data_IF_580667531055
#
_entry.id   IF_580667531055
#
_cell.length_a   1.000
_cell.length_b   1.000
_cell.length_c   1.000
_cell.angle_alpha   90.00
_cell.angle_beta   90.00
_cell.angle_gamma   90.00
#
_symmetry.space_group_name_H-M   'P 1'
#
loop_
_entity.id
_entity.type
_entity.pdbx_description
1 polymer ?
#
# COMPACT_ATOMS: atom_id res chain seq x y z
N UNK A 1 26.26 -36.21 6.38
CA UNK A 1 24.94 -35.33 5.58
C UNK A 1 23.98 -35.81 5.92
N UNK A 2 23.14 -35.45 5.58
CA UNK A 2 22.84 -33.65 4.94
C UNK A 2 22.28 -32.72 5.64
N UNK A 3 22.91 -31.33 5.13
CA UNK A 3 22.13 -30.19 5.93
C UNK A 3 21.12 -30.01 4.83
N UNK A 4 20.16 -29.71 5.03
CA UNK A 4 18.86 -28.91 4.03
C UNK A 4 18.64 -27.78 4.29
N UNK A 5 19.17 -27.51 3.72
CA UNK A 5 18.92 -25.64 3.81
C UNK A 5 17.60 -25.09 2.79
N UNK A 6 16.72 -24.70 3.00
CA UNK A 6 15.24 -24.50 2.74
C UNK A 6 16.06 -22.75 3.07
N UNK A 7 16.06 -22.71 2.14
CA UNK A 7 16.96 -21.44 1.43
C UNK A 7 15.53 -20.56 1.17
N UNK A 8 15.37 -20.37 2.44
CA UNK A 8 13.55 -19.24 2.27
C UNK A 8 13.83 -18.10 1.70
N UNK A 9 12.92 -17.51 0.20
CA UNK A 9 13.57 -16.68 0.08
C UNK A 9 13.55 -15.23 0.78
N UNK A 10 14.58 -14.62 1.22
CA UNK A 10 14.59 -13.25 2.02
C UNK A 10 13.41 -12.50 0.72
N UNK A 11 11.91 -12.39 1.31
CA UNK A 11 11.38 -11.90 0.49
C UNK A 11 11.16 -10.21 0.95
N UNK A 12 11.55 -9.49 0.13
CA UNK A 12 12.25 -7.97 0.38
C UNK A 12 10.75 -7.39 1.65
N UNK A 13 11.19 -6.30 2.19
CA UNK A 13 10.21 -6.10 3.33
C UNK A 13 9.53 -4.58 2.46
N UNK A 14 10.60 -4.38 1.62
CA UNK A 14 10.46 -2.93 1.16
C UNK A 14 10.77 -2.98 -0.35
N UNK A 15 10.09 -2.20 -0.48
CA UNK A 15 10.32 -1.80 -2.23
C UNK A 15 10.07 -0.05 -2.59
N UNK A 16 11.63 0.03 -3.49
CA UNK A 16 11.78 1.18 -4.38
C UNK A 16 11.60 1.20 -5.77
N UNK A 17 11.45 2.50 -6.58
CA UNK A 17 10.83 3.00 -7.78
C UNK A 17 9.80 1.94 -8.05
N UNK A 18 9.18 2.05 -7.67
CA UNK A 18 7.82 1.21 -7.51
C UNK A 18 6.89 1.82 -8.94
N UNK A 19 6.12 0.60 -9.37
CA UNK A 19 4.64 1.12 -10.27
C UNK A 19 4.26 0.34 -10.76
N UNK A 20 2.80 0.42 -10.36
CA UNK A 20 1.80 -1.04 -10.79
C UNK A 20 1.02 -1.25 -12.03
N UNK A 21 0.97 -2.21 -12.88
CA UNK A 21 0.77 -2.52 -14.43
C UNK A 21 -0.40 -3.73 -13.80
N UNK A 22 -1.55 -3.19 -14.77
CA UNK A 22 -2.51 -4.36 -15.13
C UNK A 22 -1.85 -5.33 -16.47
N UNK A 23 -2.81 -6.65 -16.37
CA UNK A 23 -2.29 -7.57 -17.02
C UNK A 23 -2.26 -7.45 -18.88
N UNK A 24 -2.29 -6.16 -19.23
CA UNK A 24 -2.22 -5.55 -20.26
C UNK A 24 -0.69 -4.75 -19.69
N UNK A 25 -0.43 -4.45 -19.23
CA UNK A 25 1.02 -4.09 -18.89
C UNK A 25 0.51 -2.06 -19.12
N UNK A 26 -0.87 -1.77 -18.54
CA UNK A 26 -0.92 -0.61 -18.98
C UNK A 26 -0.40 -0.08 -17.39
N UNK A 27 -0.22 1.02 -16.85
CA UNK A 27 -0.25 1.75 -16.22
C UNK A 27 -1.20 1.80 -15.22
N UNK A 28 -1.48 0.83 -13.95
CA UNK A 28 -2.46 1.23 -13.12
C UNK A 28 -2.25 1.84 -11.61
N UNK A 29 -3.21 2.35 -11.11
CA UNK A 29 -3.60 2.25 -9.55
C UNK A 29 -3.39 1.34 -8.74
N UNK A 30 -2.66 1.31 -7.66
CA UNK A 30 -2.95 0.35 -6.59
C UNK A 30 -4.17 0.44 -5.80
N UNK A 31 -4.53 1.54 -5.42
CA UNK A 31 -5.95 1.90 -5.04
C UNK A 31 -7.04 1.42 -5.25
N UNK A 32 -6.80 0.79 -6.47
CA UNK A 32 -8.55 0.29 -6.92
C UNK A 32 -8.48 -1.00 -6.61
N UNK A 33 -7.86 -1.72 -5.67
CA UNK A 33 -7.48 -2.83 -5.19
C UNK A 33 -8.02 -2.68 -4.01
N UNK A 34 -8.72 -3.30 -2.78
CA UNK A 34 -8.74 -3.37 -1.83
C UNK A 34 -8.29 -3.15 -0.96
N UNK A 35 -9.18 -2.25 0.26
CA UNK A 35 -7.89 -1.54 1.04
C UNK A 35 -8.79 -2.71 2.37
N UNK A 36 -7.74 -2.91 2.80
CA UNK A 36 -7.78 -4.02 3.89
C UNK A 36 -6.71 -3.99 5.37
N UNK A 37 -7.20 -4.40 6.40
CA UNK A 37 -6.74 -3.75 7.37
C UNK A 37 -6.94 -5.31 8.82
N UNK A 38 -7.96 -6.16 8.34
CA UNK A 38 -7.70 -7.06 9.07
C UNK A 38 -7.57 -8.02 8.17
N UNK A 39 -7.07 -9.53 9.04
CA UNK A 39 -6.86 -10.44 8.08
C UNK A 39 -8.11 -11.63 7.73
N UNK A 40 -9.18 -11.26 8.30
CA UNK A 40 -10.80 -11.70 7.69
C UNK A 40 -11.68 -10.54 7.12
N UNK A 41 -10.79 -9.78 6.63
CA UNK A 41 -11.38 -8.81 5.46
C UNK A 41 -11.54 -9.68 3.84
N UNK A 42 -12.36 -10.58 3.48
CA UNK A 42 -12.99 -11.14 2.51
C UNK A 42 -12.60 -10.15 1.60
N UNK A 43 -11.23 -10.73 0.53
CA UNK A 43 -11.09 -10.64 -0.59
C UNK A 43 -12.25 -10.83 -1.60
N UNK A 44 -13.15 -9.87 -1.64
CA UNK A 44 -14.12 -9.80 -2.95
C UNK A 44 -13.11 -9.60 -4.17
N UNK A 45 -13.69 -10.99 -5.28
CA UNK A 45 -12.87 -11.17 -6.04
C UNK A 45 -12.49 -9.94 -7.36
N UNK A 46 -11.81 -9.34 -7.01
CA UNK A 46 -11.36 -8.67 -7.64
C UNK A 46 -10.90 -9.10 -9.13
N UNK A 47 -12.03 -8.76 -10.43
CA UNK A 47 -11.17 -8.86 -11.67
C UNK A 47 -10.51 -8.61 -12.08
N UNK A 48 -10.09 -7.22 -11.82
CA UNK A 48 -8.35 -6.83 -12.43
C UNK A 48 -7.53 -7.19 -11.65
N UNK A 49 -6.34 -8.07 -12.74
CA UNK A 49 -5.22 -8.30 -12.12
C UNK A 49 -4.36 -7.72 -11.78
N UNK A 50 -3.70 -7.18 -10.84
CA UNK A 50 -2.44 -6.10 -10.59
C UNK A 50 -1.39 -6.28 -9.91
N UNK A 51 -0.33 -5.98 -10.68
CA UNK A 51 1.49 -6.00 -10.58
C UNK A 51 2.11 -5.18 -10.09
N UNK A 52 3.04 -5.61 -8.54
CA UNK A 52 3.74 -4.80 -8.65
C UNK A 52 5.02 -4.81 -9.38
N UNK A 53 5.35 -3.62 -10.01
CA UNK A 53 6.85 -3.94 -10.38
C UNK A 53 7.73 -3.08 -9.69
N UNK A 54 9.52 -3.34 -9.30
CA UNK A 54 10.20 -2.28 -8.55
C UNK A 54 11.06 -2.94 -8.56
N UNK A 55 11.81 -2.55 -7.37
CA UNK A 55 13.61 -3.02 -6.81
C UNK A 55 13.39 -2.94 -5.58
N UNK A 56 14.01 -3.97 -4.58
CA UNK A 56 14.27 -4.36 -3.45
C UNK A 56 15.62 -4.38 -3.13
N UNK A 57 15.99 -4.45 -1.91
CA UNK A 57 17.72 -4.39 -1.92
C UNK A 57 18.56 -3.91 -2.29
N UNK A 58 17.97 -2.26 -2.09
CA UNK A 58 18.73 -1.33 -2.43
C UNK A 58 18.90 -0.58 -4.15
N UNK A 59 18.07 -1.28 -4.68
CA UNK A 59 18.10 -1.56 -6.11
C UNK A 59 18.21 -2.67 -6.75
N UNK A 60 19.25 -3.37 -6.02
CA UNK A 60 19.62 -4.75 -6.40
C UNK A 60 19.00 -5.91 -7.48
N UNK A 61 17.52 -6.25 -6.23
CA UNK A 61 16.72 -7.09 -6.88
C UNK A 61 15.58 -6.83 -7.64
N UNK A 62 14.95 -7.12 -8.79
CA UNK A 62 13.68 -6.49 -9.89
C UNK A 62 12.74 -7.12 -8.86
N UNK A 63 11.64 -6.68 -8.63
CA UNK A 63 10.57 -7.65 -8.16
C UNK A 63 9.50 -7.29 -9.73
N UNK A 64 8.71 -8.53 -9.53
CA UNK A 64 7.46 -8.52 -10.31
C UNK A 64 6.37 -9.31 -9.44
N UNK A 65 5.39 -9.10 -8.68
CA UNK A 65 4.52 -9.47 -7.84
C UNK A 65 3.23 -8.93 -8.39
N UNK A 66 2.51 -10.25 -8.34
CA UNK A 66 0.77 -9.70 -7.98
C UNK A 66 0.51 -9.24 -7.02
N UNK A 67 -0.49 -8.45 -6.50
CA UNK A 67 -0.86 -7.67 -5.58
C UNK A 67 -2.52 -8.28 -5.55
N UNK A 68 -2.99 -8.32 -4.25
CA UNK A 68 -4.18 -8.19 -4.30
C UNK A 68 -5.41 -6.92 -3.45
N UNK A 69 -4.49 -6.85 -2.62
CA UNK A 69 -4.78 -5.55 -1.46
C UNK A 69 -3.86 -4.55 -1.43
N UNK A 70 -4.63 -3.46 -0.82
CA UNK A 70 -3.68 -2.83 0.10
C UNK A 70 -3.96 -1.72 1.13
N UNK A 71 -3.39 -1.54 2.26
CA UNK A 71 -3.68 -0.70 3.33
C UNK A 71 -2.60 0.38 3.98
N UNK A 72 -2.82 1.40 4.64
CA UNK A 72 -2.14 2.38 4.92
C UNK A 72 -1.70 1.98 6.70
N UNK A 73 -0.87 2.85 7.56
CA UNK A 73 -0.57 2.89 8.58
C UNK A 73 -0.16 4.64 8.90
N UNK A 74 -0.68 4.85 10.06
CA UNK A 74 -0.75 5.89 10.56
C UNK A 74 -0.09 6.34 11.61
N UNK A 75 0.00 5.18 12.62
CA UNK A 75 0.37 5.28 14.24
C UNK A 75 2.08 5.76 14.11
N UNK A 76 2.72 5.38 13.31
CA UNK A 76 4.35 5.90 12.93
C UNK A 76 4.47 7.85 12.78
N UNK A 77 6.06 7.47 12.65
CA UNK A 77 6.23 8.70 12.42
C UNK A 77 5.83 9.88 11.18
N UNK A 78 5.90 8.63 10.13
CA UNK A 78 5.97 8.63 8.82
C UNK A 78 4.31 7.93 8.40
N UNK A 79 3.44 8.08 7.56
CA UNK A 79 2.45 7.33 7.17
C UNK A 79 3.13 6.10 6.26
N UNK A 80 2.64 4.96 5.92
CA UNK A 80 3.28 3.87 5.78
C UNK A 80 1.94 3.22 4.51
N UNK A 81 2.38 2.78 3.81
CA UNK A 81 1.52 2.33 2.34
C UNK A 81 2.48 0.85 2.39
N UNK A 82 1.31 -0.06 2.06
CA UNK A 82 1.69 -1.65 2.17
C UNK A 82 0.57 -2.46 1.25
N UNK A 83 1.13 -3.02 0.19
CA UNK A 83 0.39 -3.71 -0.40
C UNK A 83 0.61 -5.78 -0.40
N UNK A 84 -0.69 -5.95 -0.48
CA UNK A 84 -0.41 -7.78 -0.38
C UNK A 84 -0.41 -8.40 -1.23
N UNK A 85 0.94 -9.61 -1.20
CA UNK A 85 1.20 -10.18 -2.39
C UNK A 85 0.39 -11.25 -2.53
N UNK A 86 0.18 -11.82 -4.05
CA UNK A 86 -1.11 -13.16 -4.11
C UNK A 86 0.06 -14.37 -2.92
N UNK A 87 1.42 -14.53 -2.34
CA UNK A 87 2.13 -15.13 -1.51
C UNK A 87 1.26 -14.49 0.29
N UNK A 88 0.87 -13.61 0.29
CA UNK A 88 0.31 -13.33 1.74
C UNK A 88 0.84 -12.43 2.08
N UNK A 89 1.92 -11.62 1.76
CA UNK A 89 3.10 -10.70 2.29
C UNK A 89 2.98 -9.79 2.35
N UNK A 90 2.96 -9.03 3.38
CA UNK A 90 2.67 -7.41 3.31
C UNK A 90 4.02 -7.07 2.79
N UNK A 91 3.81 -5.96 1.88
CA UNK A 91 5.16 -5.17 1.34
C UNK A 91 4.83 -3.85 1.12
N UNK A 92 5.93 -2.97 1.74
CA UNK A 92 6.09 -1.86 2.20
C UNK A 92 6.68 -1.22 1.50
N UNK A 93 5.84 0.00 0.43
CA UNK A 93 6.50 0.64 -0.39
C UNK A 93 6.81 2.33 -0.27
N UNK A 94 8.26 2.52 -0.52
CA UNK A 94 8.84 3.44 -0.45
C UNK A 94 8.88 4.75 -0.63
N UNK A 95 9.46 4.75 -2.34
CA UNK A 95 9.74 5.49 -3.12
C UNK A 95 8.79 5.02 -4.68
N UNK A 96 8.01 5.58 -4.92
CA UNK A 96 6.55 5.63 -6.35
C UNK A 96 8.26 5.88 -7.72
N UNK A 97 8.08 5.14 -8.92
CA UNK A 97 8.73 5.48 -10.07
C UNK A 97 8.34 7.20 -10.46
N UNK A 98 9.33 8.00 -10.76
CA UNK A 98 9.18 9.22 -11.01
C UNK A 98 7.89 10.10 -11.97
N UNK A 99 8.00 9.06 -12.95
CA UNK A 99 6.60 9.11 -13.51
C UNK A 99 5.21 7.98 -13.20
N UNK A 100 5.57 7.52 -12.14
CA UNK A 100 4.10 6.83 -11.71
C UNK A 100 3.42 7.77 -10.74
N UNK A 101 4.47 8.69 -10.23
CA UNK A 101 4.08 9.91 -8.91
C UNK A 101 3.02 10.78 -9.02
N UNK A 102 2.61 11.11 -10.12
CA UNK A 102 0.99 11.17 -10.56
C UNK A 102 -0.01 10.19 -10.44
N UNK A 103 0.04 9.30 -11.05
CA UNK A 103 -0.85 7.89 -11.05
C UNK A 103 -1.39 7.94 -9.63
N UNK A 104 -0.39 8.38 -8.22
CA UNK A 104 -1.05 7.87 -7.08
C UNK A 104 -1.02 9.26 -6.49
N UNK A 105 -0.67 10.51 -6.62
CA UNK A 105 -0.72 11.43 -5.94
C UNK A 105 -1.77 11.57 -5.36
N UNK A 106 -2.89 11.64 -5.64
CA UNK A 106 -4.29 11.84 -4.68
C UNK A 106 -3.98 10.54 -3.36
N UNK A 107 -3.87 9.43 -3.83
CA UNK A 107 -3.88 8.61 -2.85
C UNK A 107 -2.92 9.10 -1.58
N UNK A 108 -1.33 9.37 -2.11
CA UNK A 108 -0.69 10.12 -0.66
C UNK A 108 -0.77 11.58 -0.15
N UNK A 109 -1.44 12.25 -1.09
CA UNK A 109 -2.15 12.93 -0.27
C UNK A 109 -3.02 13.00 0.66
N UNK A 110 -4.15 12.08 0.26
CA UNK A 110 -4.55 11.47 1.36
C UNK A 110 -4.28 10.99 2.33
N UNK A 111 -3.27 9.51 2.14
CA UNK A 111 -3.15 9.25 3.25
C UNK A 111 -2.00 10.28 4.22
N UNK A 112 -1.62 10.52 3.61
CA UNK A 112 -0.84 12.11 4.75
C UNK A 112 -1.97 13.23 5.17
N UNK A 113 -2.73 13.54 4.28
CA UNK A 113 -3.65 14.46 5.09
C UNK A 113 -4.60 13.71 6.11
N UNK A 114 -4.77 12.37 6.18
CA UNK A 114 -5.58 11.47 7.58
C UNK A 114 -4.51 11.30 8.25
N UNK A 115 -2.86 11.09 7.94
CA UNK A 115 -1.95 10.89 9.24
C UNK A 115 -1.97 11.99 9.58
N UNK A 116 -1.53 13.40 9.21
CA UNK A 116 -1.91 14.67 10.20
C UNK A 116 -2.74 15.07 10.86
N UNK A 117 -4.15 14.82 10.25
CA UNK A 117 -5.45 15.25 11.23
C UNK A 117 -5.31 14.02 12.69
N UNK A 118 -4.58 12.52 12.08
CA UNK A 118 -4.72 11.85 13.52
C UNK A 118 -3.69 12.26 14.64
N UNK A 119 -2.21 13.14 14.09
CA UNK A 119 -1.65 13.24 15.24
C UNK A 119 -1.68 14.80 15.73
N UNK A 120 -2.61 15.40 15.10
CA UNK A 120 -3.59 16.66 15.85
C UNK A 120 -4.65 17.12 16.37
N UNK A 121 -5.16 15.88 16.86
CA UNK A 121 -6.31 15.72 17.61
C UNK A 121 -6.74 17.51 18.34
N UNK A 122 -5.98 17.97 19.09
CA UNK A 122 -6.43 19.00 19.72
C UNK A 122 -6.88 19.85 18.88
N UNK A 123 -5.94 19.94 17.73
CA UNK A 123 -6.16 20.93 16.56
C UNK A 123 -7.47 21.07 15.85
N UNK A 124 -7.65 20.01 14.79
CA UNK A 124 -8.47 19.44 14.16
C UNK A 124 -9.71 18.51 14.48
N UNK A 125 -9.13 18.09 15.32
CA UNK A 125 -10.10 16.77 15.88
C UNK A 125 -11.98 17.40 15.77
N UNK A 126 -11.61 18.85 17.04
CA UNK A 126 -12.97 19.14 17.57
C UNK A 126 -13.77 20.00 15.93
N UNK A 127 -13.14 19.95 14.49
CA UNK A 127 -13.27 20.59 13.52
C UNK A 127 -14.06 19.52 13.08
N UNK A 128 -13.11 18.16 12.54
CA UNK A 128 -13.50 17.43 12.11
C UNK A 128 -14.38 16.90 12.41
N UNK A 129 -14.83 16.17 13.92
CA UNK A 129 -15.75 15.77 14.57
C UNK A 129 -17.04 16.20 14.57
N UNK A 130 -17.07 17.20 14.67
CA UNK A 130 -18.35 18.57 14.52
C UNK A 130 -18.71 18.23 12.84
N UNK A 131 -18.34 18.28 11.71
CA UNK A 131 -18.59 18.59 10.27
C UNK A 131 -18.80 16.48 10.26
N UNK A 132 -17.92 15.48 10.09
CA UNK A 132 -18.38 14.02 10.17
C UNK A 132 -19.62 13.54 11.03
N UNK A 133 -19.67 14.17 12.13
CA UNK A 133 -20.74 13.85 12.80
C UNK A 133 -22.21 14.96 12.25
N UNK A 134 -21.74 15.55 12.06
CA UNK A 134 -23.36 16.25 11.38
C UNK A 134 -23.50 15.79 9.57
N UNK A 135 -22.61 15.13 9.52
CA UNK A 135 -22.57 14.37 7.96
C UNK A 135 -23.54 12.90 7.92
N UNK A 136 -22.92 12.29 9.25
CA UNK A 136 -23.42 10.73 9.73
C UNK A 136 -24.50 10.39 10.08
N UNK A 137 -24.99 11.74 10.83
CA UNK A 137 -26.51 11.82 11.54
C UNK A 137 -27.65 12.11 9.95
N UNK A 138 -27.36 10.62 10.06
CA UNK A 138 -28.67 9.96 8.92
C UNK A 138 -29.97 10.20 9.53
#
# INVERSE_FOLDING_TARGET
MASSDEEGEIVPNCITNYHFVDSNGGVASFSILPLQWGEDDILGALNSEIFLRGTADDGLQPIYKKVLAWRFELSYALPEIHVLSKDKIWIKLLKPRTGYVDTIRTVLITVHFLHFVKKNPDTVGGIVWNYIGKSLRC
#
